data_IF_324348455117
#
_entry.id   IF_324348455117
#
_cell.length_a   1.000
_cell.length_b   1.000
_cell.length_c   1.000
_cell.angle_alpha   90.00
_cell.angle_beta   90.00
_cell.angle_gamma   90.00
#
_symmetry.space_group_name_H-M   'P 1'
#
loop_
_entity.id
_entity.type
_entity.pdbx_description
1 polymer ?
#
# COMPACT_ATOMS: atom_id res chain seq x y z
N UNK A 1 15.30 -15.17 -2.86
CA UNK A 1 14.42 -13.80 -3.07
C UNK A 1 15.31 -12.73 -3.77
N UNK A 2 14.61 -11.85 -4.31
CA UNK A 2 15.28 -10.67 -5.29
C UNK A 2 15.32 -9.75 -4.03
N UNK A 3 16.12 -8.44 -4.64
CA UNK A 3 16.41 -7.21 -4.30
C UNK A 3 15.02 -6.40 -4.26
N UNK A 4 14.54 -6.43 -5.39
CA UNK A 4 13.00 -5.89 -5.06
C UNK A 4 12.09 -6.17 -4.04
N UNK A 5 12.06 -7.56 -4.09
CA UNK A 5 10.86 -8.22 -3.06
C UNK A 5 11.83 -8.11 -1.71
N UNK A 6 12.99 -7.94 -1.15
CA UNK A 6 13.54 -7.66 -0.27
C UNK A 6 13.11 -6.30 0.58
N UNK A 7 13.48 -5.42 -0.88
CA UNK A 7 12.37 -3.82 -0.22
C UNK A 7 11.39 -3.52 0.06
N UNK A 8 10.33 -4.39 -0.68
CA UNK A 8 9.31 -4.46 -0.52
C UNK A 8 8.85 -4.72 0.81
N UNK A 9 9.22 -6.13 1.34
CA UNK A 9 9.01 -6.71 2.23
C UNK A 9 9.79 -5.66 3.60
N UNK A 10 10.48 -4.92 3.34
CA UNK A 10 10.56 -4.19 4.78
C UNK A 10 9.87 -3.21 4.49
N UNK A 11 9.30 -2.24 3.54
CA UNK A 11 8.61 -1.02 3.20
C UNK A 11 6.87 -1.81 4.26
N UNK A 12 6.91 -3.50 3.74
CA UNK A 12 5.57 -3.72 4.02
C UNK A 12 5.23 -3.52 5.90
N UNK A 13 6.56 -3.98 6.29
CA UNK A 13 6.60 -4.60 7.81
C UNK A 13 6.90 -2.68 8.26
N UNK A 14 7.89 -2.31 7.84
CA UNK A 14 7.59 -1.01 8.68
C UNK A 14 6.43 0.09 8.64
N UNK A 15 5.47 -0.25 7.44
CA UNK A 15 4.28 0.55 6.89
C UNK A 15 3.40 0.23 8.17
N UNK A 16 3.48 -1.14 8.51
CA UNK A 16 2.68 -1.94 9.31
C UNK A 16 2.62 -1.76 11.02
N UNK A 17 4.12 -1.42 11.25
CA UNK A 17 4.90 -0.89 12.49
C UNK A 17 4.06 0.54 12.84
N UNK A 18 4.33 1.16 11.90
CA UNK A 18 3.86 2.80 11.57
C UNK A 18 2.25 2.72 12.48
N UNK A 19 1.83 2.15 11.52
CA UNK A 19 0.20 2.20 11.47
C UNK A 19 -0.22 1.47 13.35
N UNK A 20 0.63 0.25 14.11
CA UNK A 20 0.40 -0.02 15.05
C UNK A 20 1.10 0.95 15.98
N UNK A 21 1.90 1.97 16.14
CA UNK A 21 2.54 3.02 16.84
C UNK A 21 1.11 4.09 16.63
N UNK A 22 -0.15 4.11 15.59
CA UNK A 22 -0.99 5.15 16.10
C UNK A 22 -0.59 6.32 14.96
N UNK A 23 -0.13 5.72 13.72
CA UNK A 23 0.12 6.91 12.57
C UNK A 23 -1.36 7.16 12.37
N UNK A 24 -1.77 8.73 11.72
CA UNK A 24 -3.13 8.68 11.07
C UNK A 24 -3.50 8.17 10.43
N UNK A 25 -4.79 7.67 10.14
CA UNK A 25 -5.08 6.86 9.13
C UNK A 25 -6.93 7.47 8.76
N UNK A 26 -6.56 6.79 8.01
CA UNK A 26 -8.23 8.29 6.98
C UNK A 26 -8.17 7.05 5.82
N UNK A 27 -9.37 5.82 5.77
CA UNK A 27 -9.61 5.32 4.43
C UNK A 27 -10.67 6.42 3.41
N UNK A 28 -10.04 6.63 2.44
CA UNK A 28 -10.29 7.75 0.94
C UNK A 28 -9.77 9.13 0.88
N UNK A 29 -8.55 8.54 2.13
CA UNK A 29 -7.55 10.17 2.09
C UNK A 29 -6.32 9.44 1.00
N UNK A 30 -6.06 10.09 -0.30
CA UNK A 30 -5.07 9.27 -0.56
C UNK A 30 -3.28 9.11 0.00
N UNK A 31 -3.21 10.04 0.92
CA UNK A 31 -1.83 9.66 1.91
C UNK A 31 -2.05 9.03 2.70
N UNK A 32 -3.20 8.36 3.25
CA UNK A 32 -3.76 7.96 4.98
C UNK A 32 -4.30 6.55 4.43
N UNK A 33 -4.39 6.37 3.32
CA UNK A 33 -4.73 5.20 3.08
C UNK A 33 -4.30 3.87 3.00
N UNK A 34 -4.56 2.82 2.65
CA UNK A 34 -3.59 1.37 2.55
C UNK A 34 -2.55 1.54 1.70
N UNK A 35 -2.88 1.98 0.96
CA UNK A 35 -1.54 2.58 -0.28
C UNK A 35 -1.21 3.55 0.06
N UNK A 36 -1.72 4.73 0.33
CA UNK A 36 -0.90 6.16 0.73
C UNK A 36 0.16 5.98 1.84
N UNK A 37 0.10 5.00 2.78
CA UNK A 37 0.93 4.53 4.06
C UNK A 37 1.75 3.84 3.61
N UNK A 38 1.75 3.02 2.54
CA UNK A 38 3.08 2.46 1.91
C UNK A 38 3.55 3.30 0.98
N UNK A 39 3.10 3.97 0.39
CA UNK A 39 3.43 5.24 -1.07
C UNK A 39 4.59 6.26 0.36
N UNK A 40 4.29 6.52 1.73
CA UNK A 40 4.85 7.21 2.36
C UNK A 40 6.43 6.68 3.36
N UNK A 41 6.42 5.20 3.20
CA UNK A 41 7.40 4.24 3.69
C UNK A 41 8.22 4.11 2.54
N UNK A 42 7.94 3.97 1.22
CA UNK A 42 9.04 3.48 0.31
C UNK A 42 9.83 5.29 -0.24
N UNK A 43 9.01 6.22 -0.19
CA UNK A 43 9.27 7.42 -0.94
C UNK A 43 9.70 8.33 0.36
N UNK A 44 9.45 7.84 1.91
CA UNK A 44 9.75 9.01 2.71
C UNK A 44 8.99 10.37 3.01
N UNK A 45 7.81 10.57 2.25
CA UNK A 45 7.12 11.58 1.87
C UNK A 45 6.04 11.39 3.00
N UNK A 46 5.31 12.47 3.38
CA UNK A 46 4.07 13.23 4.09
C UNK A 46 3.22 12.98 3.56
N UNK A 47 1.75 12.81 4.44
CA UNK A 47 0.85 12.63 3.57
C UNK A 47 0.37 13.91 2.73
N UNK A 48 0.32 14.86 3.06
CA UNK A 48 0.78 16.05 2.59
C UNK A 48 1.15 15.98 1.06
N UNK A 49 2.66 15.71 1.54
CA UNK A 49 3.46 16.05 0.08
C UNK A 49 2.62 14.79 -1.11
N UNK A 50 2.23 13.79 -0.45
CA UNK A 50 1.54 12.75 -1.21
C UNK A 50 0.21 13.40 -2.24
N UNK A 51 -0.35 13.72 -1.41
CA UNK A 51 -1.17 15.16 -1.79
C UNK A 51 -1.29 16.00 -2.78
N UNK A 52 -0.47 16.33 -2.44
CA UNK A 52 0.29 17.46 -3.20
C UNK A 52 0.38 16.97 -4.63
N UNK A 53 1.12 16.44 -4.33
CA UNK A 53 1.71 15.29 -5.77
C UNK A 53 0.87 14.40 -6.92
N UNK A 54 -0.18 13.86 -6.28
CA UNK A 54 -1.95 13.69 -6.83
C UNK A 54 -1.96 14.68 -7.32
N UNK A 55 -2.13 16.39 -6.77
CA UNK A 55 -2.67 17.37 -7.02
C UNK A 55 -4.49 17.51 -6.78
N UNK A 56 -4.55 16.53 -5.45
CA UNK A 56 -5.99 16.30 -5.19
C UNK A 56 -6.78 15.61 -5.98
N UNK A 57 -6.36 15.00 -7.38
CA UNK A 57 -7.02 14.54 -7.98
C UNK A 57 -7.07 13.03 -8.04
N UNK A 58 -6.43 12.23 -7.46
CA UNK A 58 -6.91 10.87 -6.61
C UNK A 58 -7.69 10.52 -5.89
N UNK A 59 -9.09 9.77 -6.28
CA UNK A 59 -9.71 9.83 -5.50
C UNK A 59 -9.39 7.77 -4.74
N UNK A 60 -9.29 7.24 -5.65
CA UNK A 60 -8.47 5.80 -5.06
C UNK A 60 -7.14 5.54 -6.01
N UNK A 61 -6.46 4.70 -5.39
CA UNK A 61 -5.22 4.38 -5.99
C UNK A 61 -5.20 2.89 -6.76
N UNK A 62 -6.18 2.75 -6.92
CA UNK A 62 -6.89 1.59 -7.78
C UNK A 62 -7.30 1.95 -9.38
N UNK A 63 -8.07 2.87 -8.97
CA UNK A 63 -8.68 3.58 -10.29
C UNK A 63 -7.02 4.54 -11.47
N UNK A 64 -6.48 4.59 -10.67
CA UNK A 64 -5.08 5.58 -11.24
C UNK A 64 -4.05 4.55 -11.81
N UNK A 65 -4.18 3.47 -10.73
CA UNK A 65 -2.89 2.13 -11.04
C UNK A 65 -3.22 1.55 -12.75
N UNK A 66 -4.86 1.55 -12.69
CA UNK A 66 -5.74 1.19 -14.29
C UNK A 66 -5.19 1.89 -15.14
N UNK A 67 -5.30 2.77 -15.17
CA UNK A 67 -5.72 4.58 -16.36
C UNK A 67 -3.68 4.41 -16.46
N UNK A 68 -3.07 4.14 -15.73
CA UNK A 68 -2.03 4.50 -15.28
C UNK A 68 -0.89 4.90 -16.93
N UNK A 69 -0.74 5.30 -17.90
CA UNK A 69 0.18 5.47 -18.92
C UNK A 69 1.72 6.10 -18.55
N UNK A 70 2.81 5.70 -18.33
CA UNK A 70 3.55 5.85 -18.42
C UNK A 70 4.36 7.02 -19.34
N UNK A 71 4.68 8.07 -18.40
CA UNK A 71 5.40 9.14 -19.21
C UNK A 71 4.86 10.43 -19.50
N UNK A 72 3.48 11.09 -18.84
CA UNK A 72 2.91 11.96 -18.53
C UNK A 72 3.57 13.35 -17.93
N UNK A 73 4.44 13.08 -17.16
CA UNK A 73 5.44 14.09 -16.68
C UNK A 73 5.02 15.13 -15.38
N UNK A 74 4.03 14.21 -14.70
CA UNK A 74 3.48 14.37 -13.76
C UNK A 74 3.90 13.68 -12.25
N UNK A 75 3.58 14.51 -11.30
CA UNK A 75 4.63 13.80 -9.69
C UNK A 75 3.54 12.98 -8.92
N UNK A 76 2.22 12.75 -9.77
CA UNK A 76 1.66 11.03 -9.57
C UNK A 76 2.46 9.99 -10.28
N UNK A 77 3.07 10.22 -11.36
CA UNK A 77 3.30 8.86 -12.22
C UNK A 77 4.66 8.68 -11.82
N UNK A 78 5.30 9.26 -10.68
CA UNK A 78 6.67 9.40 -10.10
C UNK A 78 6.19 8.20 -8.61
N UNK A 79 5.05 8.35 -7.88
CA UNK A 79 4.48 7.90 -7.24
C UNK A 79 4.05 6.25 -7.69
N UNK A 80 3.50 6.36 -8.84
CA UNK A 80 3.13 5.20 -9.61
C UNK A 80 4.53 4.41 -9.72
N UNK A 81 5.55 4.83 -10.23
CA UNK A 81 6.40 3.97 -11.15
C UNK A 81 7.39 3.84 -9.41
N UNK A 82 7.09 4.42 -8.59
CA UNK A 82 7.80 3.64 -7.22
C UNK A 82 7.20 2.59 -6.45
N UNK A 83 5.77 2.55 -6.91
CA UNK A 83 5.46 1.01 -6.46
C UNK A 83 5.51 0.30 -7.46
N UNK A 84 5.64 0.45 -8.75
CA UNK A 84 5.58 -0.60 -9.51
C UNK A 84 7.23 -1.01 -9.55
N UNK A 85 8.41 -0.05 -9.12
CA UNK A 85 9.71 -0.68 -8.82
C UNK A 85 9.86 -1.09 -7.56
N UNK A 86 9.23 -1.10 -6.50
CA UNK A 86 8.93 -2.03 -5.64
C UNK A 86 8.37 -3.39 -5.93
N UNK A 87 7.80 -3.53 -6.76
CA UNK A 87 7.10 -4.92 -7.44
C UNK A 87 6.00 -5.19 -7.34
N UNK A 88 5.04 -4.35 -6.85
CA UNK A 88 3.73 -3.97 -6.84
C UNK A 88 2.60 -3.85 -8.88
N UNK A 89 2.42 -4.47 -8.62
CA UNK A 89 1.14 -4.60 -9.94
C UNK A 89 -0.20 -3.75 -9.79
N UNK A 90 -0.96 -3.87 -10.77
CA UNK A 90 -2.12 -2.59 -10.31
C UNK A 90 -2.93 -3.17 -9.48
N UNK A 91 -2.90 -4.72 -9.63
CA UNK A 91 -4.18 -5.62 -9.44
C UNK A 91 -3.45 -5.82 -7.62
N UNK A 92 -2.11 -5.50 -7.14
CA UNK A 92 -1.49 -5.21 -6.23
C UNK A 92 -2.19 -4.39 -5.37
N UNK A 93 -1.77 -3.22 -5.91
CA UNK A 93 -2.71 -2.31 -5.00
C UNK A 93 -4.40 -1.87 -4.89
N UNK A 94 -4.86 -2.84 -6.32
CA UNK A 94 -6.14 -3.15 -5.37
C UNK A 94 -6.30 -4.15 -4.29
N UNK A 95 -5.98 -5.03 -4.35
CA UNK A 95 -5.93 -6.25 -3.42
C UNK A 95 -5.32 -5.07 -2.26
N UNK A 96 -4.23 -4.57 -2.11
CA UNK A 96 -4.17 -3.68 -0.76
C UNK A 96 -4.94 -2.51 -0.29
N UNK A 97 -5.39 -1.63 -0.87
CA UNK A 97 -6.44 -0.83 -0.86
C UNK A 97 -7.96 -1.60 -0.23
N UNK A 98 -7.68 -2.97 -0.25
CA UNK A 98 -8.93 -3.28 -0.06
C UNK A 98 -8.93 -4.51 1.10
N UNK A 99 -7.70 -4.72 1.48
CA UNK A 99 -6.98 -6.00 2.18
C UNK A 99 -7.70 -6.91 1.47
N UNK A 100 -8.17 -7.51 0.37
CA UNK A 100 -8.69 -8.80 -0.49
C UNK A 100 -7.43 -9.49 -1.12
N UNK A 101 -6.43 -10.08 -1.09
CA UNK A 101 -5.63 -10.55 -1.36
C UNK A 101 -5.66 -12.17 -0.90
N UNK A 102 -6.26 -13.21 -1.63
CA UNK A 102 -6.62 -14.46 -1.31
C UNK A 102 -5.35 -15.39 -0.40
N UNK A 103 -3.94 -15.09 -0.93
CA UNK A 103 -3.12 -15.54 -0.29
C UNK A 103 -2.39 -15.14 1.24
N UNK A 104 -3.22 -13.76 1.35
CA UNK A 104 -3.01 -13.49 2.63
C UNK A 104 -4.10 -13.73 3.55
N UNK A 105 -5.58 -13.73 2.75
CA UNK A 105 -6.68 -13.76 3.60
C UNK A 105 -6.43 -15.36 4.03
N UNK A 106 -6.18 -16.71 3.68
CA UNK A 106 -6.08 -18.06 4.19
C UNK A 106 -4.90 -18.40 4.84
N UNK A 107 -4.12 -16.95 4.94
CA UNK A 107 -2.87 -17.33 6.52
C UNK A 107 -3.64 -16.21 7.66
N UNK A 108 -4.44 -15.64 7.75
CA UNK A 108 -5.26 -15.07 8.72
C UNK A 108 -5.62 -16.15 9.63
N UNK A 109 -6.10 -15.97 10.95
CA UNK A 109 -5.96 -16.59 11.81
C UNK A 109 -7.98 -16.22 11.86
N UNK A 110 -8.95 -17.52 12.21
CA UNK A 110 -10.41 -17.84 11.96
C UNK A 110 -10.75 -16.54 12.08
N UNK A 111 -10.63 -16.25 13.06
CA UNK A 111 -10.88 -14.90 14.35
C UNK A 111 -10.34 -13.35 14.00
N UNK A 112 -10.00 -13.05 12.96
CA UNK A 112 -9.42 -11.76 12.29
C UNK A 112 -10.34 -11.65 11.15
N UNK A 113 -10.64 -12.60 10.39
CA UNK A 113 -11.89 -12.05 9.19
C UNK A 113 -13.43 -12.14 9.31
N UNK A 114 -14.10 -10.71 8.69
CA UNK A 114 -13.59 -10.58 8.04
C UNK A 114 -12.38 -8.92 8.19
N UNK A 115 -11.51 -8.65 7.40
CA UNK A 115 -10.64 -7.12 7.53
C UNK A 115 -11.43 -6.35 7.29
N UNK A 116 -11.38 -5.30 8.19
CA UNK A 116 -11.72 -3.85 7.74
C UNK A 116 -10.71 -2.91 7.38
N UNK A 117 -11.04 -2.70 5.98
CA UNK A 117 -10.12 -1.70 5.03
C UNK A 117 -10.16 -0.30 5.56
N UNK A 118 -11.09 0.33 6.44
CA UNK A 118 -11.32 1.38 7.19
C UNK A 118 -10.29 0.93 8.84
N UNK A 119 -9.66 0.32 9.12
CA UNK A 119 -9.30 -0.13 10.46
C UNK A 119 -7.45 0.12 10.21
N UNK A 120 -6.48 0.63 10.59
CA UNK A 120 -5.30 0.84 11.00
C UNK A 120 -4.59 -0.60 11.38
N UNK A 121 -5.29 -1.31 11.95
CA UNK A 121 -4.79 -2.39 13.23
C UNK A 121 -5.30 -3.88 12.03
N UNK A 122 -6.13 -3.49 11.14
CA UNK A 122 -6.63 -4.59 10.40
C UNK A 122 -5.79 -4.72 9.09
N UNK A 123 -5.35 -2.91 8.42
CA UNK A 123 -4.35 -2.53 7.32
C UNK A 123 -3.15 -3.31 8.18
N UNK A 124 -2.31 -3.05 9.28
CA UNK A 124 -0.87 -3.21 9.52
C UNK A 124 -1.05 -5.21 9.80
N UNK A 125 -2.03 -5.56 10.30
CA UNK A 125 -1.99 -7.20 10.31
C UNK A 125 -1.92 -7.49 8.42
N UNK A 126 -2.86 -7.25 8.13
CA UNK A 126 -2.94 -7.28 6.09
C UNK A 126 -1.27 -7.32 5.84
N UNK A 127 -0.76 -6.44 6.00
CA UNK A 127 0.67 -5.90 5.72
C UNK A 127 1.98 -6.55 6.03
N UNK A 128 1.94 -6.96 7.24
CA UNK A 128 2.80 -8.08 7.70
C UNK A 128 2.40 -9.70 7.21
N UNK A 129 1.11 -9.95 7.21
CA UNK A 129 1.06 -11.22 6.60
C UNK A 129 0.72 -11.02 5.09
N UNK A 130 0.85 -10.04 3.99
CA UNK A 130 1.32 -9.93 3.06
C UNK A 130 3.03 -9.97 2.20
N UNK A 131 3.94 -9.01 3.66
CA UNK A 131 5.38 -9.59 3.88
C UNK A 131 5.73 -10.84 3.92
N UNK A 132 5.00 -12.13 4.96
CA UNK A 132 5.18 -12.80 5.44
C UNK A 132 5.31 -13.98 3.87
N UNK A 133 3.98 -13.50 2.69
CA UNK A 133 3.45 -14.05 1.91
C UNK A 133 4.93 -14.15 0.60
N UNK A 134 4.95 -12.88 0.47
CA UNK A 134 5.97 -12.38 -0.42
C UNK A 134 7.25 -13.24 -0.22
N UNK A 135 7.62 -13.48 1.13
CA UNK A 135 9.36 -13.99 1.77
C UNK A 135 9.07 -15.23 1.77
N UNK A 136 8.29 -15.69 1.62
CA UNK A 136 7.77 -17.80 1.44
C UNK A 136 7.60 -18.28 -0.05
N UNK A 137 7.41 -17.01 -0.83
CA UNK A 137 7.13 -17.17 -2.44
C UNK A 137 8.60 -17.48 -2.98
#
# INVERSE_FOLDING_TARGET
>A
MSQHASHLIDALRETARRLEAGARYEWGHMGRCNCGHLVQTLTGMTDLEIVRAVDYALDEWTEHARDYCAGTGHRVDDLFQTLQRAGLTPDDLARLEYLSDERVLRRLPPDRAPLRHNDPRDAALYMRTLADVIEQG
#
